data_IF_074690475146
#
_entry.id   IF_074690475146
#
_cell.length_a   1.000
_cell.length_b   1.000
_cell.length_c   1.000
_cell.angle_alpha   90.00
_cell.angle_beta   90.00
_cell.angle_gamma   90.00
#
_symmetry.space_group_name_H-M   'P 1'
#
loop_
_entity.id
_entity.type
_entity.pdbx_description
1 polymer ?
#
# COMPACT_ATOMS: atom_id res chain seq x y z
N UNK A 1 4.17 7.09 0.46
CA UNK A 1 2.82 6.92 1.09
C UNK A 1 3.28 6.36 2.98
N UNK A 2 2.59 6.53 4.12
CA UNK A 2 2.73 6.03 5.04
C UNK A 2 1.78 5.45 5.66
N UNK A 3 1.79 4.08 6.22
CA UNK A 3 0.72 3.12 6.41
C UNK A 3 0.73 3.24 7.76
N UNK A 4 -0.72 2.84 8.76
CA UNK A 4 -0.61 3.32 10.34
C UNK A 4 -0.03 1.73 10.86
N UNK A 5 0.06 0.97 10.50
CA UNK A 5 0.46 -0.74 10.96
C UNK A 5 0.93 -1.41 10.21
N UNK A 6 2.74 -0.72 9.39
CA UNK A 6 3.46 -1.11 8.67
C UNK A 6 4.27 -2.44 9.40
N UNK A 7 4.40 -3.50 8.41
CA UNK A 7 4.92 -4.57 8.66
C UNK A 7 6.31 -4.35 8.96
N UNK A 8 6.95 -4.51 10.04
CA UNK A 8 8.31 -4.32 10.66
C UNK A 8 9.27 -4.45 9.77
N UNK A 9 9.55 -5.60 8.89
CA UNK A 9 10.49 -5.88 7.73
C UNK A 9 10.08 -5.83 6.77
N UNK A 10 9.09 -4.91 6.44
CA UNK A 10 8.35 -4.74 5.31
C UNK A 10 8.07 -3.36 4.34
N UNK A 11 8.33 -2.80 3.59
CA UNK A 11 8.02 -1.68 3.34
C UNK A 11 6.79 -1.66 1.97
N UNK A 12 6.72 -2.98 1.93
CA UNK A 12 5.37 -3.43 0.89
C UNK A 12 3.75 -3.28 1.38
N UNK A 13 4.09 -3.53 2.60
CA UNK A 13 3.17 -4.68 3.39
C UNK A 13 2.73 -3.87 4.20
N UNK A 14 1.96 -3.91 5.00
CA UNK A 14 1.05 -3.34 6.25
C UNK A 14 -0.28 -4.04 6.65
N UNK A 15 -0.17 -4.46 7.93
CA UNK A 15 -1.32 -5.57 8.49
C UNK A 15 -2.48 -4.40 8.91
N UNK A 16 -3.54 -5.25 8.38
CA UNK A 16 -4.84 -4.89 8.54
C UNK A 16 -5.57 -5.10 10.31
N UNK A 17 -5.63 -3.98 11.24
CA UNK A 17 -6.42 -4.09 12.20
C UNK A 17 -7.64 -4.91 12.14
N UNK A 18 -7.85 -5.95 13.03
CA UNK A 18 -8.96 -6.90 12.85
C UNK A 18 -8.94 -7.90 14.40
N UNK A 19 -8.26 -6.85 15.37
CA UNK A 19 -8.07 -7.63 16.46
C UNK A 19 -7.71 -8.97 16.93
N UNK A 20 -6.97 -9.36 15.75
CA UNK A 20 -6.58 -10.48 15.94
C UNK A 20 -4.64 -10.54 15.92
N UNK A 21 -4.58 -10.89 17.20
CA UNK A 21 -3.33 -10.71 17.88
C UNK A 21 -2.27 -11.76 16.40
N UNK A 22 -2.52 -12.50 15.81
CA UNK A 22 -1.51 -13.11 14.55
C UNK A 22 -1.38 -12.07 13.47
N UNK A 23 -1.86 -11.23 13.57
CA UNK A 23 -1.74 -10.72 11.92
C UNK A 23 -2.54 -11.38 11.11
N UNK A 24 -3.11 -12.12 10.69
CA UNK A 24 -3.38 -13.31 9.72
C UNK A 24 -3.26 -12.23 8.15
N UNK A 25 -4.47 -10.73 8.12
CA UNK A 25 -4.42 -10.35 6.96
C UNK A 25 -3.88 -8.99 7.10
N UNK A 26 -2.96 -8.93 5.26
CA UNK A 26 -2.52 -7.84 5.35
C UNK A 26 -2.67 -7.05 3.80
N UNK A 27 -2.36 -5.67 3.45
CA UNK A 27 -2.28 -5.17 2.42
C UNK A 27 -1.14 -4.65 1.73
N UNK A 28 -1.13 -4.98 0.41
CA UNK A 28 0.13 -3.59 -0.22
C UNK A 28 -0.93 -2.37 -1.07
N UNK A 29 -0.48 -1.50 -1.31
CA UNK A 29 -1.21 -0.43 -2.38
C UNK A 29 -0.25 -0.28 -3.81
N UNK A 30 -0.84 -0.71 -4.95
CA UNK A 30 -0.25 -0.26 -6.18
C UNK A 30 -0.93 0.53 -6.75
N UNK A 31 -0.04 1.75 -7.46
CA UNK A 31 -0.56 3.27 -8.06
C UNK A 31 -1.14 2.17 -9.53
N UNK A 32 -1.95 3.02 -10.30
CA UNK A 32 -2.05 2.85 -11.55
C UNK A 32 -0.85 2.70 -12.46
N UNK A 33 -1.05 2.10 -13.68
CA UNK A 33 -0.13 1.65 -14.75
C UNK A 33 0.31 2.58 -15.76
N UNK A 34 -0.27 4.03 -15.32
CA UNK A 34 -0.31 4.89 -16.59
C UNK A 34 1.23 5.57 -16.49
N UNK A 35 1.62 5.80 -17.46
CA UNK A 35 2.84 6.41 -18.52
C UNK A 35 3.17 7.82 -17.84
N UNK A 36 2.30 8.24 -16.88
CA UNK A 36 2.84 9.78 -16.49
C UNK A 36 3.33 9.20 -15.06
N UNK A 37 3.75 7.71 -14.58
CA UNK A 37 4.61 7.11 -13.33
C UNK A 37 5.68 7.08 -13.86
N UNK A 38 6.37 8.38 -13.79
CA UNK A 38 8.11 7.55 -14.23
C UNK A 38 8.80 7.26 -13.28
N UNK A 39 8.65 7.14 -12.19
CA UNK A 39 9.60 6.39 -11.22
C UNK A 39 8.95 6.19 -9.94
N UNK A 40 10.22 5.73 -8.86
CA UNK A 40 9.88 5.41 -7.56
C UNK A 40 8.86 4.52 -7.31
N UNK A 41 8.42 4.48 -5.69
CA UNK A 41 7.95 3.29 -5.11
C UNK A 41 8.68 2.22 -5.00
N UNK A 42 8.34 0.87 -4.89
CA UNK A 42 8.86 -0.73 -5.05
C UNK A 42 8.59 -1.63 -5.74
N UNK A 43 9.79 -2.66 -6.73
CA UNK A 43 9.18 -3.66 -7.00
C UNK A 43 8.55 -4.75 -6.57
N UNK A 44 7.42 -4.92 -6.34
CA UNK A 44 7.14 -6.79 -6.03
C UNK A 44 6.47 -6.97 -7.34
N UNK A 45 6.40 -8.99 -7.15
CA UNK A 45 6.42 -9.67 -8.42
C UNK A 45 5.59 -8.75 -9.29
N UNK A 46 6.99 -8.32 -10.43
CA UNK A 46 6.57 -7.74 -11.41
C UNK A 46 5.79 -6.40 -11.51
N UNK A 47 4.91 -6.05 -10.20
CA UNK A 47 4.47 -4.38 -10.45
C UNK A 47 5.31 -3.43 -9.48
N UNK A 48 4.33 -2.30 -9.96
CA UNK A 48 5.43 -1.64 -8.81
C UNK A 48 4.06 -1.33 -7.80
N UNK A 49 4.48 -0.60 -6.48
CA UNK A 49 3.75 -0.87 -5.35
C UNK A 49 4.66 0.34 -4.58
N UNK A 50 3.72 1.46 -3.62
CA UNK A 50 3.84 2.13 -2.85
C UNK A 50 4.71 1.64 -1.74
N UNK A 51 5.55 2.33 -1.70
CA UNK A 51 6.35 2.85 -0.21
C UNK A 51 5.53 2.70 1.27
N UNK A 52 5.47 1.77 1.82
CA UNK A 52 3.86 2.23 3.43
C UNK A 52 4.99 2.91 4.32
N UNK A 53 6.54 2.95 3.99
CA UNK A 53 7.22 3.43 4.95
C UNK A 53 7.43 5.02 4.38
N UNK A 54 6.90 5.88 3.63
CA UNK A 54 7.21 7.28 3.36
C UNK A 54 8.88 7.44 2.56
N UNK A 55 9.82 6.74 2.30
CA UNK A 55 10.90 6.47 2.01
C UNK A 55 11.17 6.27 0.20
N UNK A 56 10.43 5.80 -0.31
CA UNK A 56 10.53 5.73 -1.46
C UNK A 56 9.27 6.35 -2.33
N UNK A 57 8.93 7.85 -2.47
CA UNK A 57 7.62 8.32 -3.38
C UNK A 57 7.50 7.93 -4.85
N UNK A 58 6.07 7.82 -4.91
CA UNK A 58 6.23 7.44 -6.08
C UNK A 58 6.37 8.91 -7.15
N UNK A 59 6.77 8.37 -8.40
CA UNK A 59 6.95 9.96 -9.00
C UNK A 59 5.79 10.07 -10.46
N UNK A 60 5.51 10.91 -10.18
CA UNK A 60 4.55 10.99 -11.37
C UNK A 60 4.90 12.43 -12.21
N UNK A 61 4.85 12.59 -13.72
CA UNK A 61 4.84 13.57 -14.19
C UNK A 61 3.79 13.52 -15.19
N UNK A 62 2.99 14.46 -15.04
CA UNK A 62 1.61 14.87 -15.25
C UNK A 62 1.55 15.36 -16.90
N UNK A 63 0.89 15.04 -17.87
CA UNK A 63 0.69 15.36 -19.17
C UNK A 63 -0.21 16.59 -19.33
N UNK A 64 -1.06 16.87 -18.50
CA UNK A 64 -1.63 18.00 -18.48
C UNK A 64 -2.29 18.60 -16.96
N UNK A 65 -2.60 19.53 -16.99
CA UNK A 65 -3.19 20.50 -15.41
C UNK A 65 -3.68 19.39 -14.48
N UNK A 66 -4.63 18.65 -15.04
CA UNK A 66 -5.65 17.62 -13.73
C UNK A 66 -4.65 16.50 -14.37
N UNK A 67 -4.94 15.85 -13.24
CA UNK A 67 -4.22 14.44 -12.58
C UNK A 67 -4.97 13.88 -11.76
N UNK A 68 -5.69 12.52 -12.13
CA UNK A 68 -6.16 11.97 -11.63
C UNK A 68 -5.89 10.48 -11.62
N UNK A 69 -5.68 10.13 -10.16
CA UNK A 69 -4.77 8.63 -9.63
C UNK A 69 -5.81 7.57 -9.04
N UNK A 70 -6.07 6.65 -9.96
CA UNK A 70 -6.67 5.11 -9.41
C UNK A 70 -5.63 4.36 -8.60
N UNK A 71 -5.73 4.05 -7.38
CA UNK A 71 -4.44 2.61 -6.54
C UNK A 71 -5.63 1.82 -6.24
N UNK A 72 -4.83 0.49 -6.26
CA UNK A 72 -5.74 -0.97 -5.98
C UNK A 72 -4.98 -0.95 -4.26
N UNK A 73 -6.13 -0.98 -3.81
CA UNK A 73 -5.43 -2.73 -2.41
C UNK A 73 -5.82 -3.56 -2.37
N UNK A 74 -4.82 -4.42 -2.45
CA UNK A 74 -4.93 -5.89 -2.26
C UNK A 74 -4.99 -6.56 -1.21
N UNK A 75 -6.12 -7.56 -0.92
CA UNK A 75 -6.45 -7.66 0.28
C UNK A 75 -5.67 -9.14 0.28
N UNK A 76 -4.75 -9.45 1.33
CA UNK A 76 -4.46 -10.77 1.13
C UNK A 76 -4.28 -11.34 2.94
N UNK A 77 -4.01 -12.99 2.64
CA UNK A 77 -4.24 -13.25 4.33
C UNK A 77 -3.04 -14.18 4.05
N UNK A 78 -2.69 -14.64 5.14
CA UNK A 78 -1.81 -15.94 5.71
C UNK A 78 -2.84 -17.28 5.26
N UNK A 79 -2.63 -18.27 4.97
CA UNK A 79 -3.02 -19.57 5.41
C UNK A 79 -2.96 -20.02 6.35
N UNK A 80 -3.94 -21.07 7.19
CA UNK A 80 -3.90 -21.54 8.52
C UNK A 80 -5.32 -20.99 9.23
N UNK A 81 -4.98 -21.60 10.62
CA UNK A 81 -6.86 -21.23 11.40
C UNK A 81 -6.55 -19.91 11.50
N UNK A 82 -7.92 -19.17 11.79
CA UNK A 82 -8.27 -18.04 11.07
C UNK A 82 -9.26 -17.83 12.96
N UNK A 83 -8.79 -18.25 13.82
CA UNK A 83 -9.85 -18.53 15.23
C UNK A 83 -9.77 -16.87 15.95
N UNK A 84 -8.77 -16.21 15.80
CA UNK A 84 -8.75 -15.11 16.45
C UNK A 84 -9.35 -13.79 15.50
N UNK A 85 -10.01 -14.14 14.70
CA UNK A 85 -10.25 -13.02 13.70
C UNK A 85 -11.59 -11.97 14.39
N UNK A 86 -11.39 -10.78 14.55
CA UNK A 86 -12.69 -10.05 14.70
C UNK A 86 -13.86 -9.87 13.27
N UNK A 87 -14.71 -9.56 13.70
CA UNK A 87 -15.52 -9.15 12.84
C UNK A 87 -15.71 -8.43 11.36
N UNK A 88 -14.19 -7.82 11.36
CA UNK A 88 -14.04 -6.57 10.20
C UNK A 88 -13.03 -6.18 10.45
N UNK A 89 -11.74 -5.69 9.30
CA UNK A 89 -11.23 -5.83 8.96
C UNK A 89 -10.74 -3.91 8.91
N UNK A 90 -9.81 -3.66 9.47
CA UNK A 90 -9.24 -1.99 9.08
C UNK A 90 -8.28 -1.59 8.88
N UNK A 91 -7.88 -0.77 7.91
CA UNK A 91 -6.39 -0.23 7.73
C UNK A 91 -7.03 1.58 7.69
N UNK A 92 -5.71 2.11 7.55
CA UNK A 92 -5.63 3.61 7.43
C UNK A 92 -3.86 3.83 6.67
N UNK A 93 -4.15 5.02 5.20
CA UNK A 93 -2.88 5.11 5.03
C UNK A 93 -2.70 6.40 4.73
N UNK A 94 -1.51 6.94 4.37
CA UNK A 94 -1.47 9.01 4.27
C UNK A 94 -1.14 9.08 2.99
N UNK A 95 -1.28 9.59 1.94
CA UNK A 95 -0.90 9.90 1.23
C UNK A 95 -0.16 11.72 0.87
N UNK A 96 1.28 11.63 1.27
CA UNK A 96 1.87 13.06 0.85
C UNK A 96 2.34 13.10 -0.97
N UNK A 97 1.59 14.06 -0.64
CA UNK A 97 2.11 14.76 -1.90
C UNK A 97 3.07 16.15 -2.01
N UNK A 98 4.05 16.11 -2.91
CA UNK A 98 5.05 17.37 -3.01
C UNK A 98 4.97 17.60 -3.78
N UNK A 99 5.06 18.78 -4.96
CA UNK A 99 5.05 19.58 -5.93
C UNK A 99 6.45 19.68 -5.41
N UNK A 100 6.51 20.06 -6.89
CA UNK A 100 8.41 20.46 -7.90
C UNK A 100 8.66 21.47 -8.45
#
# INVERSE_FOLDING_TARGET
MQASTPISNSDIFANFDSGDPDHKFFYDIQPSKDAEITGGGLTYNSTRVFALNNTSPVLIKPGSDNYTMSSKVDLSGYAGRMANLGSAVSASFTYNITYQ
#
